data_IF_071811904506
#
_entry.id   IF_071811904506
#
_cell.length_a   1.000
_cell.length_b   1.000
_cell.length_c   1.000
_cell.angle_alpha   90.00
_cell.angle_beta   90.00
_cell.angle_gamma   90.00
#
_symmetry.space_group_name_H-M   'P 1'
#
loop_
_entity.id
_entity.type
_entity.pdbx_description
1 polymer ?
#
# COMPACT_ATOMS: atom_id res chain seq x y z
N UNK A 1 -10.48 9.71 10.86
CA UNK A 1 -9.27 8.21 11.30
C UNK A 1 -8.12 8.70 9.80
N UNK A 2 -7.24 9.78 10.37
CA UNK A 2 -6.31 9.76 8.88
C UNK A 2 -5.04 9.14 9.56
N UNK A 3 -5.62 7.85 8.70
CA UNK A 3 -4.07 7.21 8.87
C UNK A 3 -3.42 7.10 7.66
N UNK A 4 -2.02 6.75 7.87
CA UNK A 4 -1.10 6.91 6.35
C UNK A 4 -1.40 5.48 5.92
N UNK A 5 -1.28 6.24 4.49
CA UNK A 5 -1.51 4.52 3.49
C UNK A 5 -0.94 4.89 2.44
N UNK A 6 -0.78 3.59 1.06
CA UNK A 6 0.31 3.42 0.05
C UNK A 6 -1.25 3.10 -0.50
N UNK A 7 -1.38 4.04 -1.96
CA UNK A 7 -2.19 3.46 -2.57
C UNK A 7 -1.52 2.85 -4.38
N UNK A 8 -1.84 1.51 -4.62
CA UNK A 8 -1.08 0.93 -5.30
C UNK A 8 -1.21 1.64 -7.09
N UNK A 9 -0.48 1.45 -7.89
CA UNK A 9 -0.77 1.78 -9.19
C UNK A 9 -1.70 0.69 -9.71
N UNK A 10 -2.86 1.42 -11.19
CA UNK A 10 -3.67 0.46 -11.69
C UNK A 10 -2.65 -1.35 -11.84
N UNK A 11 -3.79 -2.38 -11.15
CA UNK A 11 -3.22 -3.56 -11.31
C UNK A 11 -1.88 -4.61 -10.78
N UNK A 12 -1.27 -3.33 -10.26
CA UNK A 12 -0.07 -3.80 -9.53
C UNK A 12 -0.65 -3.96 -7.61
N UNK A 13 -2.31 -4.81 -7.87
CA UNK A 13 -2.73 -5.25 -6.82
C UNK A 13 -2.84 -6.94 -6.60
N UNK A 14 -2.41 -7.16 -7.76
CA UNK A 14 -2.18 -8.80 -7.79
C UNK A 14 -1.20 -9.56 -7.47
N UNK A 15 -0.07 -9.19 -6.53
CA UNK A 15 0.78 -9.77 -5.63
C UNK A 15 0.26 -9.86 -4.23
N UNK A 16 -0.04 -8.51 -4.13
CA UNK A 16 -0.80 -8.55 -2.70
C UNK A 16 -2.26 -9.94 -2.30
N UNK A 17 -2.86 -9.80 -3.60
CA UNK A 17 -3.87 -10.48 -3.18
C UNK A 17 -3.65 -11.96 -3.50
N UNK A 18 -2.64 -12.47 -3.88
CA UNK A 18 -1.83 -13.42 -3.84
C UNK A 18 -1.06 -13.69 -2.34
N UNK A 19 -1.40 -12.78 -1.62
CA UNK A 19 -0.39 -12.94 -0.62
C UNK A 19 1.09 -13.23 -0.77
N UNK A 20 1.75 -12.55 -1.74
CA UNK A 20 2.71 -11.62 -1.94
C UNK A 20 3.43 -10.90 -0.70
N UNK A 21 4.45 -11.36 0.37
CA UNK A 21 4.50 -10.01 1.45
C UNK A 21 5.61 -8.94 0.81
N UNK A 22 5.84 -8.73 -0.26
CA UNK A 22 6.71 -7.27 -0.39
C UNK A 22 5.59 -6.50 -1.66
N UNK A 23 5.72 -5.07 -1.68
CA UNK A 23 5.33 -4.38 -1.98
C UNK A 23 6.39 -3.46 -2.50
N UNK A 24 6.84 -3.36 -3.92
CA UNK A 24 8.22 -2.87 -5.00
C UNK A 24 7.90 -1.38 -5.14
N UNK A 25 8.84 -0.45 -4.97
CA UNK A 25 8.43 0.58 -4.80
C UNK A 25 7.21 1.02 -6.12
N UNK A 26 7.91 0.57 -7.41
CA UNK A 26 7.41 0.39 -8.63
C UNK A 26 6.21 0.47 -8.95
N UNK A 27 5.18 0.08 -7.74
CA UNK A 27 3.93 -0.41 -7.49
C UNK A 27 3.47 0.46 -6.91
N UNK A 28 4.24 1.43 -5.80
CA UNK A 28 3.65 2.12 -5.65
C UNK A 28 3.25 3.34 -5.81
N UNK A 29 1.73 4.27 -6.13
CA UNK A 29 1.09 5.05 -7.36
C UNK A 29 0.98 6.38 -6.08
N UNK A 30 0.59 6.35 -4.91
CA UNK A 30 0.48 7.61 -4.23
C UNK A 30 0.75 7.34 -2.82
N UNK A 31 1.38 8.38 -1.74
CA UNK A 31 1.88 7.88 -0.24
C UNK A 31 1.37 9.14 0.28
N UNK A 32 0.07 8.44 0.85
CA UNK A 32 -0.65 9.46 2.16
C UNK A 32 0.16 9.49 3.34
N UNK A 33 0.06 10.86 3.50
CA UNK A 33 1.22 11.27 5.05
C UNK A 33 2.53 11.46 4.79
N UNK A 34 2.82 11.03 5.80
CA UNK A 34 4.48 11.28 5.72
C UNK A 34 4.99 9.68 6.53
N UNK A 35 4.54 8.74 6.15
CA UNK A 35 5.23 7.55 6.54
C UNK A 35 6.90 7.28 6.82
N UNK A 36 7.46 7.12 8.28
CA UNK A 36 9.25 6.67 8.28
C UNK A 36 8.88 5.21 8.53
N UNK A 37 10.31 5.21 8.37
CA UNK A 37 10.46 3.66 8.28
C UNK A 37 10.01 2.72 9.81
N UNK A 38 9.25 1.59 9.47
CA UNK A 38 8.58 0.99 10.18
C UNK A 38 7.42 1.12 10.78
N UNK A 39 7.15 2.27 10.62
CA UNK A 39 5.40 3.23 10.42
C UNK A 39 5.01 1.84 10.03
N UNK A 40 3.38 1.33 10.72
CA UNK A 40 2.41 0.88 10.45
C UNK A 40 1.09 1.85 8.97
N UNK A 41 1.25 1.50 7.61
CA UNK A 41 0.69 2.06 6.66
C UNK A 41 -0.87 0.75 6.11
N UNK A 42 -1.84 1.52 5.94
CA UNK A 42 -2.82 0.69 5.39
C UNK A 42 -2.69 0.49 3.60
N UNK A 43 -2.72 -0.36 2.85
CA UNK A 43 -2.71 -0.65 1.32
C UNK A 43 -3.83 -0.84 0.66
N UNK A 44 -3.57 0.09 -0.22
CA UNK A 44 -5.06 0.00 -0.73
C UNK A 44 -4.67 0.02 -2.39
N UNK A 45 -5.85 -0.72 -3.26
CA UNK A 45 -5.46 -0.88 -4.35
C UNK A 45 -6.07 0.91 -5.14
N UNK A 46 -5.76 1.03 -6.64
CA UNK A 46 -6.43 1.86 -7.14
C UNK A 46 -7.45 2.63 -7.33
N UNK A 47 -8.54 1.72 -6.81
CA UNK A 47 -9.90 2.04 -6.13
C UNK A 47 -10.26 2.18 -5.00
N UNK A 48 -9.04 2.30 -3.82
CA UNK A 48 -8.99 2.48 -2.52
C UNK A 48 -9.51 1.55 -1.85
N UNK A 49 -9.84 0.28 -3.18
CA UNK A 49 -10.67 -0.72 -1.55
C UNK A 49 -8.92 -1.39 -0.75
N UNK A 50 -9.50 -1.59 0.23
CA UNK A 50 -8.44 -2.16 1.80
C UNK A 50 -7.22 -3.27 1.17
N UNK A 51 -6.64 -3.77 1.25
CA UNK A 51 -5.86 -4.97 0.46
C UNK A 51 -5.10 -5.54 1.61
N UNK A 52 -5.01 -4.62 2.85
CA UNK A 52 -4.08 -5.23 3.99
C UNK A 52 -3.40 -3.71 5.09
N UNK A 53 -2.00 -3.80 5.54
CA UNK A 53 -1.28 -3.29 6.62
C UNK A 53 0.31 -3.71 6.19
N UNK A 54 1.02 -2.76 6.00
CA UNK A 54 2.21 -3.52 5.99
C UNK A 54 3.39 -2.64 6.76
N UNK A 55 4.06 -2.66 7.15
CA UNK A 55 5.17 -1.86 7.28
C UNK A 55 6.00 -0.98 6.67
N UNK A 56 6.57 0.16 6.40
CA UNK A 56 6.64 1.43 5.42
C UNK A 56 8.10 1.45 5.44
#
# INVERSE_FOLDING_TARGET
MSGKSLILKPGRDKSVLHRHPWIYSGAVGQVNGNPQAGDTVEVRNASGDWLGRAAY
#
